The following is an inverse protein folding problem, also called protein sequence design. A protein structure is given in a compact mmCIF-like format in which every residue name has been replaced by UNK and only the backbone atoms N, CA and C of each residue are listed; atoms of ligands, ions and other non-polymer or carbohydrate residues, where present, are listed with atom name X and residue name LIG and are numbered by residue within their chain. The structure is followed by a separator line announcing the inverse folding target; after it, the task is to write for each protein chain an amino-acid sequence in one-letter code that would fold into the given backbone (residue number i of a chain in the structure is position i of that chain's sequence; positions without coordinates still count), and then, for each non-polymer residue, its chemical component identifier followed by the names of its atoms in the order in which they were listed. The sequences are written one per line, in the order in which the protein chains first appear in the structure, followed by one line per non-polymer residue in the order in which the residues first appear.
data_IF_028573629621
#
_entry.id   IF_028573629621
#
_cell.length_a   1.000
_cell.length_b   1.000
_cell.length_c   1.000
_cell.angle_alpha   90.00
_cell.angle_beta   90.00
_cell.angle_gamma   90.00
#
_symmetry.space_group_name_H-M   'P 1'
#
loop_
_entity.id
_entity.type
_entity.pdbx_description
1 polymer ?
#
# COMPACT_ATOMS: atom_id res chain seq x y z
N UNK A 1 -0.96 -2.99 18.62
CA UNK A 1 -1.47 -1.58 17.83
C UNK A 1 -1.88 -0.65 19.10
N UNK A 2 -1.11 0.69 19.32
CA UNK A 2 -1.46 1.45 20.26
C UNK A 2 -2.78 2.54 19.87
N UNK A 3 -3.47 1.70 19.18
CA UNK A 3 -5.20 2.32 18.64
C UNK A 3 -5.14 3.54 17.75
N UNK A 4 -3.89 3.71 17.07
CA UNK A 4 -3.74 4.78 16.21
C UNK A 4 -3.86 4.44 14.78
N UNK A 5 -3.69 4.88 13.63
CA UNK A 5 -3.89 4.99 12.29
C UNK A 5 -2.99 6.09 11.82
N UNK A 6 -2.02 6.04 11.02
CA UNK A 6 -1.12 7.09 10.85
C UNK A 6 -1.16 7.35 9.47
N UNK A 7 -1.22 6.31 8.98
CA UNK A 7 -1.36 5.97 7.26
C UNK A 7 0.10 5.97 7.07
N UNK A 8 1.69 6.09 7.13
CA UNK A 8 2.37 6.69 6.37
C UNK A 8 2.70 5.08 6.18
N UNK A 9 2.39 4.00 5.79
CA UNK A 9 2.53 2.44 5.37
C UNK A 9 2.29 2.69 3.75
N UNK A 10 1.01 3.54 3.85
CA UNK A 10 0.23 3.83 2.11
C UNK A 10 0.71 4.46 1.79
N UNK A 11 1.52 5.91 2.40
CA UNK A 11 1.96 6.56 1.81
C UNK A 11 3.04 6.49 0.88
N UNK A 12 4.15 5.37 1.82
CA UNK A 12 5.39 5.22 1.46
C UNK A 12 5.78 3.95 0.25
N UNK A 13 4.19 3.34 0.32
CA UNK A 13 4.49 2.28 -0.80
C UNK A 13 4.36 2.51 -2.16
N UNK A 14 5.91 2.46 -2.74
CA UNK A 14 6.13 2.74 -3.87
C UNK A 14 4.88 1.75 -5.60
N UNK A 15 4.56 0.74 -4.89
CA UNK A 15 3.51 0.02 -5.55
C UNK A 15 2.08 0.44 -5.73
N UNK A 16 1.86 1.19 -4.44
CA UNK A 16 0.48 1.42 -3.75
C UNK A 16 -0.15 0.02 -3.38
N UNK A 17 0.62 -1.26 -3.02
CA UNK A 17 0.27 -2.11 -2.87
C UNK A 17 -0.66 -2.29 -1.46
N UNK A 18 -0.27 -1.38 -0.51
CA UNK A 18 -1.01 -0.95 0.77
C UNK A 18 -1.92 0.20 1.11
N UNK A 19 -3.37 -0.48 1.45
CA UNK A 19 -4.13 0.94 1.60
C UNK A 19 -4.96 0.53 2.99
N UNK A 20 -5.28 1.56 3.68
CA UNK A 20 -5.93 1.82 4.91
C UNK A 20 -7.57 1.53 5.38
N UNK A 21 -7.57 0.53 5.31
CA UNK A 21 -8.94 0.07 5.75
C UNK A 21 -9.88 0.51 6.79
N UNK A 22 -11.38 0.79 6.93
CA UNK A 22 -11.92 0.82 7.99
C UNK A 22 -11.68 -0.11 8.69
N UNK A 23 -11.49 -0.17 10.32
CA UNK A 23 -11.51 -0.86 11.40
C UNK A 23 -12.20 -0.50 12.86
N UNK A 24 -12.17 -1.07 13.46
CA UNK A 24 -13.12 -0.88 14.89
C UNK A 24 -13.33 0.55 15.53
N UNK A 25 -13.67 0.95 15.90
CA UNK A 25 -14.06 1.94 16.47
C UNK A 25 -13.34 3.61 15.64
N UNK A 26 -13.54 3.82 14.47
CA UNK A 26 -13.80 4.44 13.99
C UNK A 26 -12.31 4.39 13.30
N UNK A 27 -11.05 3.64 13.59
CA UNK A 27 -9.52 3.47 13.23
C UNK A 27 -9.84 3.08 12.17
N UNK A 28 -8.61 2.83 11.25
CA UNK A 28 -8.11 2.20 9.74
C UNK A 28 -6.99 1.07 10.50
N UNK A 29 -7.01 0.20 9.85
CA UNK A 29 -5.90 -0.73 9.51
C UNK A 29 -5.31 -0.81 8.29
N UNK A 30 -3.62 -0.86 7.62
CA UNK A 30 -3.01 -1.27 6.76
C UNK A 30 -3.55 -2.97 6.17
N UNK A 31 -3.96 -2.95 5.31
CA UNK A 31 -3.98 -4.15 4.38
C UNK A 31 -3.52 -3.70 2.74
N UNK A 32 -2.58 -4.96 2.60
CA UNK A 32 -1.75 -5.57 1.70
C UNK A 32 -2.01 -6.24 0.67
N UNK A 33 -1.84 -5.56 -0.96
CA UNK A 33 -2.20 -6.77 -1.62
C UNK A 33 -1.00 -7.40 -2.12
N UNK A 34 -0.63 -8.44 -1.82
CA UNK A 34 0.32 -9.61 -2.14
C UNK A 34 1.01 -9.18 -3.56
N UNK A 35 -0.62 -8.94 -4.76
CA UNK A 35 -0.04 -9.63 -6.18
C UNK A 35 0.65 -8.28 -6.38
N UNK A 36 0.29 -7.34 -6.32
CA UNK A 36 1.39 -6.08 -6.59
C UNK A 36 2.21 -5.75 -5.41
N UNK A 37 2.56 -5.98 -4.31
CA UNK A 37 3.52 -6.19 -3.46
C UNK A 37 4.64 -6.41 -3.64
N UNK A 38 6.01 -5.96 -3.77
CA UNK A 38 7.31 -6.11 -4.38
C UNK A 38 8.34 -6.58 -2.99
N UNK A 39 7.53 -6.41 -1.81
CA UNK A 39 8.55 -6.84 -0.65
C UNK A 39 9.98 -5.77 -0.77
N UNK A 40 9.59 -4.42 -1.18
CA UNK A 40 11.05 -3.31 -0.43
C UNK A 40 10.99 -3.38 0.79
N UNK A 41 9.99 -3.58 1.97
CA UNK A 41 10.06 -2.92 3.13
C UNK A 41 10.30 -1.73 3.54
N UNK A 42 9.76 -1.06 2.36
CA UNK A 42 9.88 0.70 3.07
C UNK A 42 8.51 0.29 4.00
N UNK A 43 7.35 0.66 4.04
CA UNK A 43 6.16 0.05 4.83
C UNK A 43 6.91 -0.14 6.14
N UNK A 44 7.37 -1.47 6.26
CA UNK A 44 8.04 -1.61 7.49
C UNK A 44 9.23 -0.74 8.15
N UNK A 45 9.96 -0.27 7.55
CA UNK A 45 10.74 0.61 7.46
C UNK A 45 10.20 2.19 8.44
N UNK A 46 9.25 2.60 7.59
CA UNK A 46 8.64 4.03 8.00
C UNK A 46 7.62 3.76 9.26
N UNK A 47 7.63 2.78 9.66
CA UNK A 47 6.22 2.62 10.82
C UNK A 47 7.00 3.17 11.95
N UNK A 48 6.59 4.31 12.40
CA UNK A 48 6.91 4.65 13.57
C UNK A 48 6.77 3.59 15.23
N UNK A 49 5.76 2.70 14.94
CA UNK A 49 5.44 1.89 16.18
C UNK A 49 6.88 0.84 16.63
N UNK A 50 6.95 1.22 17.66
CA UNK A 50 8.20 -0.15 18.43
C UNK A 50 7.50 -0.93 19.98
N UNK A 51 7.93 -1.72 19.52
CA UNK A 51 8.93 -2.82 18.98
C UNK A 51 8.06 -3.53 17.83
N UNK A 52 6.98 -3.52 17.92
CA UNK A 52 6.06 -4.18 16.60
C UNK A 52 5.61 -3.27 15.78
N UNK A 53 6.13 -3.52 14.52
CA UNK A 53 5.56 -2.75 13.53
C UNK A 53 4.69 -2.59 12.89
N UNK A 54 3.45 -2.11 12.24
CA UNK A 54 2.20 -2.43 11.89
C UNK A 54 2.07 -3.47 10.79
N UNK A 55 3.27 -3.75 9.70
CA UNK A 55 3.76 -4.38 8.84
C UNK A 55 4.81 -5.12 8.97
N UNK A 56 5.38 -6.46 8.81
CA UNK A 56 6.55 -6.73 8.39
C UNK A 56 6.39 -7.71 7.33
N UNK A 57 7.63 -7.34 6.55
CA UNK A 57 8.38 -7.82 5.38
C UNK A 57 8.89 -8.56 5.48
N UNK A 58 8.56 -10.43 5.01
CA UNK A 58 9.52 -11.28 4.89
C UNK A 58 9.78 -11.72 3.43
N UNK A 59 11.19 -11.72 2.88
CA UNK A 59 11.52 -12.06 1.87
C UNK A 59 11.23 -13.54 1.36
N UNK A 60 10.72 -13.44 -0.03
CA UNK A 60 10.55 -14.87 -0.54
C UNK A 60 12.49 -15.35 -0.53
N UNK A 61 12.00 -17.01 -0.48
CA UNK A 61 13.58 -17.44 -0.63
C UNK A 61 14.19 -17.77 -1.88
N UNK A 62 13.13 -17.87 -2.32
CA UNK A 62 13.92 -17.44 -4.15
C UNK A 62 12.81 -16.53 -4.53
N UNK A 63 13.74 -15.56 -5.41
CA UNK A 63 13.27 -14.31 -6.22
C UNK A 63 11.96 -14.33 -7.37
N UNK A 64 10.76 -14.18 -7.30
CA UNK A 64 9.94 -14.70 -7.62
C UNK A 64 9.79 -13.06 -9.37
N UNK A 65 9.01 -13.42 -10.34
CA UNK A 65 8.63 -12.70 -11.15
C UNK A 65 7.60 -11.58 -11.01
N UNK A 66 7.63 -10.45 -11.15
CA UNK A 66 6.24 -9.64 -11.29
C UNK A 66 5.24 -10.63 -12.22
N UNK A 67 3.88 -10.13 -12.17
CA UNK A 67 3.22 -10.50 -12.82
C UNK A 67 2.99 -9.34 -13.86
N UNK A 68 2.98 -8.99 -14.92
CA UNK A 68 2.69 -7.73 -16.01
C UNK A 68 1.32 -7.43 -15.71
N UNK A 69 1.43 -5.80 -15.97
CA UNK A 69 -0.22 -5.16 -15.25
C UNK A 69 -1.01 -5.49 -16.62
N UNK A 70 -1.96 -5.93 -16.11
CA UNK A 70 -3.31 -5.79 -17.38
C UNK A 70 -3.22 -4.83 -17.62
N UNK A 71 -3.79 -4.53 -18.96
CA UNK A 71 -3.61 -2.85 -19.64
C UNK A 71 -5.09 -2.63 -19.67
N UNK A 72 -5.84 -2.04 -17.84
CA UNK A 72 -6.84 -1.27 -18.63
C UNK A 72 -6.93 -0.61 -19.22
N UNK A 73 -8.28 -0.87 -20.32
CA UNK A 73 -8.56 -0.08 -20.98
C UNK A 73 -8.37 1.45 -21.15
N UNK A 74 -7.48 2.33 -20.93
CA UNK A 74 -7.10 4.09 -21.09
C UNK A 74 -8.65 4.14 -21.79
N UNK A 75 -9.61 4.70 -20.97
CA UNK A 75 -10.74 5.83 -21.25
C UNK A 75 -10.09 7.09 -21.75
N UNK A 76 -9.75 7.19 -22.95
CA UNK A 76 -9.61 8.69 -23.20
C UNK A 76 -10.79 9.88 -22.84
N UNK A 77 -10.69 9.94 -21.49
CA UNK A 77 -11.83 11.27 -21.19
C UNK A 77 -11.63 12.32 -22.04
N UNK A 78 -11.59 13.00 -22.69
CA UNK A 78 -12.00 14.22 -23.62
C UNK A 78 -12.28 15.35 -22.68
N UNK A 79 -11.15 16.02 -21.40
CA UNK A 79 -12.11 16.48 -20.64
C UNK A 79 -12.10 18.23 -21.17
N UNK A 80 -13.15 18.37 -22.23
CA UNK A 80 -13.95 19.17 -22.71
C UNK A 80 -14.01 20.25 -21.99
N UNK A 81 -13.14 21.12 -21.78
CA UNK A 81 -13.05 22.58 -20.60
C UNK A 81 -12.47 22.19 -18.86
N UNK A 82 -11.45 22.38 -18.33
CA UNK A 82 -11.17 22.44 -17.29
C UNK A 82 -11.31 24.44 -17.03
N UNK A 83 -12.65 24.28 -16.17
CA UNK A 83 -13.74 25.41 -16.25
C UNK A 83 -12.63 26.70 -15.42
N UNK A 84 -11.71 27.22 -15.89
CA UNK A 84 -11.49 28.57 -15.46
C UNK A 84 -11.93 29.70 -16.54
#
# INVERSE_FOLDING_TARGET
TDETSCGACSEHCPTQAVAMVPYQNGLTIPQVDTEICVGCGGCEHICPVRPYRAIHVEGNSVQLKAKPFAEEEKKDVDVDNFGF
#
